data_IF_283562101015
#
_entry.id   IF_283562101015
#
_cell.length_a   1.000
_cell.length_b   1.000
_cell.length_c   1.000
_cell.angle_alpha   90.00
_cell.angle_beta   90.00
_cell.angle_gamma   90.00
#
_symmetry.space_group_name_H-M   'P 1'
#
loop_
_entity.id
_entity.type
_entity.pdbx_description
1 polymer ?
#
# COMPACT_ATOMS: atom_id res chain seq x y z
N UNK A 1 4.19 9.73 -40.15
CA UNK A 1 3.72 10.99 -40.28
C UNK A 1 2.40 11.36 -40.98
N UNK A 2 1.69 11.40 -39.27
CA UNK A 2 0.13 11.36 -39.83
C UNK A 2 -0.25 13.14 -39.93
N UNK A 3 -1.54 12.99 -40.47
CA UNK A 3 -1.75 14.41 -40.83
C UNK A 3 -2.58 15.69 -39.02
N UNK A 4 -1.02 15.14 -38.67
CA UNK A 4 -1.08 16.50 -37.18
C UNK A 4 -0.16 17.05 -36.93
N UNK A 5 1.47 16.54 -37.62
CA UNK A 5 2.30 16.88 -36.82
C UNK A 5 3.29 17.97 -37.61
N UNK A 6 2.30 18.78 -38.42
CA UNK A 6 2.59 19.43 -39.16
C UNK A 6 2.60 21.23 -38.17
N UNK A 7 2.95 21.28 -36.49
CA UNK A 7 2.68 22.39 -35.49
C UNK A 7 3.39 21.94 -34.42
N UNK A 8 4.56 22.61 -34.26
CA UNK A 8 5.29 22.48 -32.99
C UNK A 8 4.22 22.13 -31.95
N UNK A 9 3.39 22.98 -31.61
CA UNK A 9 2.29 22.50 -30.24
C UNK A 9 1.49 21.12 -30.35
N UNK A 10 1.43 20.84 -31.45
CA UNK A 10 0.56 19.83 -31.83
C UNK A 10 1.33 18.40 -31.09
N UNK A 11 2.68 18.58 -31.59
CA UNK A 11 3.31 17.65 -31.17
C UNK A 11 3.77 17.68 -29.78
N UNK A 12 4.24 18.53 -29.34
CA UNK A 12 4.33 18.80 -28.16
C UNK A 12 2.75 18.78 -26.80
N UNK A 13 1.79 19.16 -27.19
CA UNK A 13 0.70 18.34 -26.60
C UNK A 13 0.08 16.90 -27.24
N UNK A 14 0.75 16.52 -27.88
CA UNK A 14 0.64 14.83 -28.07
C UNK A 14 1.30 14.26 -26.95
N UNK A 15 2.91 15.03 -27.27
CA UNK A 15 3.94 14.19 -25.87
C UNK A 15 2.94 14.18 -24.49
N UNK A 16 2.18 14.90 -24.12
CA UNK A 16 1.98 15.38 -23.13
C UNK A 16 0.45 14.38 -22.52
N UNK A 17 -0.13 14.07 -23.34
CA UNK A 17 -1.27 13.56 -23.98
C UNK A 17 -0.85 11.77 -23.50
N UNK A 18 0.42 11.61 -24.23
CA UNK A 18 0.75 10.14 -24.07
C UNK A 18 1.71 9.94 -22.62
N UNK A 19 1.93 10.73 -21.91
CA UNK A 19 2.57 10.88 -20.58
C UNK A 19 1.28 10.69 -20.04
N UNK A 20 0.61 11.55 -19.95
CA UNK A 20 -0.97 11.20 -19.30
C UNK A 20 -1.34 10.01 -19.14
N UNK A 21 -1.30 9.38 -20.15
CA UNK A 21 -1.95 8.12 -20.69
C UNK A 21 -1.40 6.95 -19.89
N UNK A 22 0.59 7.28 -20.18
CA UNK A 22 1.11 6.41 -19.47
C UNK A 22 1.24 6.36 -17.79
N UNK A 23 1.06 7.21 -17.32
CA UNK A 23 0.72 7.69 -15.50
C UNK A 23 -0.61 7.32 -15.12
N UNK A 24 -1.74 7.23 -15.90
CA UNK A 24 -2.82 6.28 -15.71
C UNK A 24 -2.48 4.93 -15.54
N UNK A 25 -1.97 4.76 -16.92
CA UNK A 25 -1.76 2.92 -16.85
C UNK A 25 -0.88 2.27 -15.75
N UNK A 26 0.24 3.00 -14.99
CA UNK A 26 0.91 2.76 -14.04
C UNK A 26 -0.22 2.82 -12.71
N UNK A 27 -1.10 3.84 -12.46
CA UNK A 27 -2.12 4.05 -11.33
C UNK A 27 -3.04 2.63 -11.31
N UNK A 28 -3.27 2.50 -12.29
CA UNK A 28 -4.22 1.37 -12.55
C UNK A 28 -3.73 0.16 -12.24
N UNK A 29 -2.09 -0.08 -12.90
CA UNK A 29 -1.43 -1.38 -12.32
C UNK A 29 -1.08 -1.51 -10.66
N UNK A 30 -0.82 -0.35 -10.30
CA UNK A 30 -0.29 -0.24 -9.02
C UNK A 30 -1.98 -0.72 -8.06
N UNK A 31 -2.89 0.27 -8.14
CA UNK A 31 -4.26 -0.20 -8.06
C UNK A 31 -4.63 -1.82 -7.70
N UNK A 32 -4.20 -2.61 -8.88
CA UNK A 32 -4.32 -3.85 -9.09
C UNK A 32 -3.74 -4.81 -8.07
N UNK A 33 -2.24 -4.39 -8.16
CA UNK A 33 -1.28 -4.72 -7.33
C UNK A 33 -1.81 -4.65 -5.48
N UNK A 34 -2.29 -3.47 -5.47
CA UNK A 34 -2.86 -3.23 -3.82
C UNK A 34 -4.41 -4.01 -3.85
N UNK A 35 -4.86 -4.47 -4.58
CA UNK A 35 -5.63 -5.20 -4.44
C UNK A 35 -5.56 -6.57 -4.14
N UNK A 36 -4.63 -7.34 -5.23
CA UNK A 36 -4.30 -8.97 -4.96
C UNK A 36 -3.61 -8.47 -3.42
N UNK A 37 -2.76 -7.53 -3.07
CA UNK A 37 -1.64 -7.81 -2.07
C UNK A 37 -2.79 -7.80 -0.56
N UNK A 38 -3.77 -6.84 -0.76
CA UNK A 38 -4.61 -6.93 0.32
C UNK A 38 -5.65 -8.20 0.28
N UNK A 39 -6.24 -9.12 -0.50
CA UNK A 39 -6.92 -10.79 -0.67
C UNK A 39 -5.87 -11.40 -0.13
N UNK A 40 -4.74 -10.95 -0.38
CA UNK A 40 -3.29 -12.02 0.14
C UNK A 40 -3.73 -11.82 2.03
N UNK A 41 -3.73 -10.56 2.15
CA UNK A 41 -3.19 -10.24 3.85
C UNK A 41 -4.47 -10.93 4.24
N UNK A 42 -5.65 -10.78 3.63
CA UNK A 42 -6.75 -11.46 4.70
C UNK A 42 -7.44 -12.88 4.33
N UNK A 43 -6.21 -13.53 3.95
CA UNK A 43 -6.75 -15.04 2.79
C UNK A 43 -6.39 -15.74 4.38
N UNK A 44 -6.67 -16.79 4.41
CA UNK A 44 -6.66 -17.76 6.25
C UNK A 44 -5.15 -18.09 6.38
N UNK A 45 -4.64 -18.33 4.57
CA UNK A 45 -3.21 -18.63 4.58
C UNK A 45 -2.42 -17.99 5.23
N UNK A 46 -2.30 -16.91 4.90
CA UNK A 46 -1.48 -15.50 5.75
C UNK A 46 -1.42 -15.44 7.08
N UNK A 47 -2.82 -15.84 7.93
CA UNK A 47 -2.60 -15.84 9.02
C UNK A 47 -1.79 -17.08 10.05
N UNK A 48 -1.52 -17.36 9.14
CA UNK A 48 -0.19 -18.78 10.05
C UNK A 48 0.91 -18.57 9.01
N UNK A 49 1.40 -17.34 8.39
CA UNK A 49 2.98 -17.43 8.18
C UNK A 49 3.06 -15.70 8.15
N UNK A 50 3.78 -15.31 9.24
CA UNK A 50 4.38 -13.88 8.88
C UNK A 50 5.15 -13.49 8.41
N UNK A 51 5.37 -14.42 7.28
CA UNK A 51 6.64 -14.00 6.39
C UNK A 51 5.74 -13.96 5.44
N UNK A 52 4.77 -13.55 5.06
CA UNK A 52 3.51 -13.50 4.05
C UNK A 52 3.04 -12.09 4.29
N UNK A 53 2.64 -11.85 5.58
CA UNK A 53 2.45 -10.64 6.20
C UNK A 53 3.91 -9.49 5.97
N UNK A 54 4.52 -9.40 6.44
CA UNK A 54 6.00 -8.79 5.63
C UNK A 54 6.19 -8.49 4.36
N UNK A 55 5.69 -9.55 3.83
CA UNK A 55 6.46 -9.17 2.00
C UNK A 55 4.98 -8.94 1.78
N UNK A 56 3.94 -8.99 2.35
CA UNK A 56 2.50 -7.78 1.94
C UNK A 56 2.74 -6.14 2.04
N UNK A 57 3.35 -6.22 3.22
CA UNK A 57 4.05 -4.87 3.60
C UNK A 57 4.92 -3.99 2.96
N UNK A 58 5.88 -4.80 2.66
CA UNK A 58 6.72 -4.40 1.71
C UNK A 58 6.80 -4.24 0.17
N UNK A 59 5.44 -5.16 -0.32
CA UNK A 59 4.85 -4.39 -1.28
C UNK A 59 4.34 -3.35 -1.37
N UNK A 60 3.41 -2.95 -0.20
CA UNK A 60 2.26 -2.22 0.11
C UNK A 60 3.60 -0.78 0.03
N UNK A 61 4.34 -0.66 0.12
CA UNK A 61 5.43 0.41 0.49
C UNK A 61 6.32 0.58 -1.23
N UNK A 62 6.42 -0.29 -1.89
CA UNK A 62 7.04 -0.64 -3.36
C UNK A 62 5.51 0.87 -3.83
N UNK A 63 4.78 0.03 -3.43
CA UNK A 63 3.29 0.97 -4.59
C UNK A 63 3.30 1.93 -3.92
N UNK A 64 3.63 2.13 -2.80
CA UNK A 64 3.27 3.62 -2.17
C UNK A 64 4.14 4.61 -2.59
N UNK A 65 5.56 4.53 -2.91
CA UNK A 65 6.58 5.62 -3.41
C UNK A 65 6.42 5.38 -5.03
N UNK A 66 5.57 4.58 -5.98
CA UNK A 66 5.41 4.62 -7.05
C UNK A 66 4.05 5.41 -6.91
N UNK A 67 3.20 5.38 -6.37
CA UNK A 67 1.80 6.75 -6.21
C UNK A 67 2.66 8.02 -6.01
N UNK A 68 3.74 7.79 -4.92
CA UNK A 68 4.04 9.27 -4.49
C UNK A 68 4.76 10.10 -6.03
N UNK A 69 5.60 8.90 -6.49
CA UNK A 69 6.43 9.71 -7.95
C UNK A 69 5.68 9.71 -8.98
N UNK A 70 4.22 9.16 -9.45
CA UNK A 70 3.52 9.67 -10.30
C UNK A 70 2.85 11.04 -9.69
N UNK A 71 2.36 11.31 -8.69
CA UNK A 71 1.90 12.10 -8.08
C UNK A 71 3.11 13.81 -8.33
N UNK A 72 3.93 13.13 -7.88
CA UNK A 72 5.17 14.32 -8.59
C UNK A 72 5.34 14.82 -9.86
N UNK A 73 5.01 13.88 -10.46
CA UNK A 73 4.94 13.64 -12.18
C UNK A 73 3.85 14.52 -12.81
N UNK A 74 2.87 14.14 -11.86
CA UNK A 74 1.19 15.06 -12.31
C UNK A 74 1.60 16.72 -11.76
N UNK A 75 1.98 16.84 -10.62
CA UNK A 75 1.96 18.08 -10.54
C UNK A 75 3.30 19.21 -11.48
N UNK A 76 4.14 18.22 -11.74
CA UNK A 76 4.87 18.86 -12.82
C UNK A 76 4.30 19.17 -14.58
N UNK A 77 3.64 18.45 -14.97
CA UNK A 77 3.12 18.88 -16.29
C UNK A 77 1.89 19.76 -15.56
N UNK A 78 1.22 20.32 -14.85
CA UNK A 78 0.45 21.37 -14.35
C UNK A 78 1.33 22.09 -14.37
N UNK A 79 2.20 22.42 -14.09
CA UNK A 79 2.92 23.51 -14.16
C UNK A 79 3.58 23.68 -15.72
N UNK A 80 3.79 22.83 -16.36
CA UNK A 80 4.20 22.63 -17.41
C UNK A 80 3.06 23.39 -18.62
N UNK A 81 1.94 22.90 -18.60
CA UNK A 81 0.91 23.16 -18.97
C UNK A 81 -0.17 24.86 -18.81
N UNK A 82 0.31 25.18 -17.14
CA UNK A 82 0.01 26.64 -17.09
C UNK A 82 0.96 27.24 -17.36
N UNK A 83 2.17 26.86 -17.43
CA UNK A 83 2.88 28.09 -18.41
C UNK A 83 2.84 28.14 -19.89
N UNK A 84 2.03 26.68 -20.25
CA UNK A 84 1.91 26.96 -21.42
C UNK A 84 0.97 27.86 -22.13
N UNK A 85 0.03 27.86 -21.19
CA UNK A 85 -1.37 28.50 -21.69
C UNK A 85 -1.00 29.64 -21.37
N UNK A 86 -0.57 30.47 -20.59
CA UNK A 86 0.04 31.76 -20.30
C UNK A 86 0.62 32.45 -21.61
N UNK A 87 1.67 31.37 -21.83
CA UNK A 87 2.56 31.78 -23.28
C UNK A 87 1.53 32.05 -24.20
N UNK A 88 0.54 31.18 -24.64
CA UNK A 88 -0.32 30.87 -25.61
C UNK A 88 -1.43 31.98 -25.78
N UNK A 89 -1.86 32.51 -24.35
CA UNK A 89 -2.67 34.17 -24.48
C UNK A 89 -2.21 34.96 -25.08
N UNK A 90 -0.88 35.57 -25.14
CA UNK A 90 -0.20 36.31 -25.56
C UNK A 90 -0.12 35.92 -27.66
N UNK A 91 -0.55 34.93 -27.98
CA UNK A 91 0.01 34.81 -29.43
C UNK A 91 -1.85 34.24 -30.08
N UNK A 92 -2.00 35.17 -30.57
CA UNK A 92 -3.78 35.44 -31.45
C UNK A 92 -4.62 35.22 -32.23
N UNK A 93 -3.74 33.80 -33.16
CA UNK A 93 -4.19 33.26 -33.97
C UNK A 93 -4.63 32.29 -34.25
N UNK A 94 -4.48 31.41 -33.87
CA UNK A 94 -5.30 30.02 -33.24
C UNK A 94 -5.98 29.19 -32.49
N UNK A 95 -6.34 29.98 -31.46
CA UNK A 95 -6.59 29.53 -30.16
C UNK A 95 -7.91 29.24 -29.71
N UNK A 96 -8.75 28.84 -30.60
CA UNK A 96 -9.67 27.82 -30.17
C UNK A 96 -9.64 26.41 -29.47
N UNK A 97 -9.03 25.66 -31.35
CA UNK A 97 -8.83 24.29 -30.91
C UNK A 97 -7.85 24.03 -30.04
N UNK A 98 -6.83 24.55 -29.90
CA UNK A 98 -5.46 24.39 -29.27
C UNK A 98 -6.30 24.48 -27.79
N UNK A 99 -7.23 25.81 -27.16
CA UNK A 99 -7.56 26.07 -25.89
C UNK A 99 -8.74 24.90 -26.00
N UNK A 100 -9.44 24.36 -26.51
CA UNK A 100 -10.20 22.90 -25.97
C UNK A 100 -8.95 21.99 -25.60
N UNK A 101 -8.17 21.67 -26.46
CA UNK A 101 -7.47 20.29 -26.18
C UNK A 101 -6.29 20.59 -24.76
N UNK A 102 -5.90 22.11 -25.03
CA UNK A 102 -5.38 22.10 -23.32
C UNK A 102 -6.20 22.11 -22.10
N UNK A 103 -7.69 22.61 -22.15
CA UNK A 103 -8.39 21.84 -21.26
C UNK A 103 -9.03 20.96 -20.82
N UNK A 104 -8.96 20.06 -22.14
CA UNK A 104 -9.31 18.65 -21.69
C UNK A 104 -7.87 17.60 -21.17
N UNK A 105 -6.41 18.33 -21.12
CA UNK A 105 -5.66 17.58 -20.48
C UNK A 105 -5.50 18.97 -19.15
N UNK A 106 -5.96 19.79 -18.88
CA UNK A 106 -6.05 19.91 -18.01
C UNK A 106 -7.05 19.58 -16.72
N UNK A 107 -8.30 18.82 -17.04
CA UNK A 107 -9.17 17.86 -16.44
C UNK A 107 -9.09 16.75 -16.31
N UNK A 108 -7.85 16.05 -17.22
CA UNK A 108 -7.21 14.92 -17.05
C UNK A 108 -6.43 14.30 -16.15
N UNK A 109 -5.43 15.77 -15.99
CA UNK A 109 -4.23 15.69 -15.34
C UNK A 109 -4.94 15.90 -13.76
N UNK A 110 -6.06 16.85 -12.97
CA UNK A 110 -6.95 16.94 -11.81
C UNK A 110 -7.24 15.43 -11.87
N UNK A 111 -8.38 15.07 -12.45
CA UNK A 111 -8.88 13.64 -12.18
C UNK A 111 -8.03 12.59 -12.26
N UNK A 112 -6.69 12.71 -12.45
CA UNK A 112 -5.52 11.68 -12.16
C UNK A 112 -5.13 12.24 -10.51
N UNK A 113 -5.06 13.32 -10.40
CA UNK A 113 -4.64 13.76 -8.95
C UNK A 113 -5.61 13.60 -7.82
N UNK A 114 -6.85 13.86 -8.07
CA UNK A 114 -7.85 12.76 -7.13
C UNK A 114 -8.03 11.55 -7.26
N UNK A 115 -7.59 10.78 -8.38
CA UNK A 115 -7.03 9.53 -8.41
C UNK A 115 -5.99 8.68 -7.38
N UNK A 116 -5.10 9.86 -7.43
CA UNK A 116 -3.77 9.42 -7.18
C UNK A 116 -4.50 9.67 -5.62
N UNK A 117 -4.75 10.74 -4.90
CA UNK A 117 -5.38 10.88 -3.64
C UNK A 117 -5.98 9.81 -3.12
N UNK A 118 -7.29 9.40 -3.64
CA UNK A 118 -7.92 8.41 -3.53
C UNK A 118 -6.86 7.14 -3.17
N UNK A 119 -6.18 6.61 -4.32
CA UNK A 119 -4.72 5.86 -4.26
C UNK A 119 -4.08 5.54 -2.47
N UNK A 120 -3.51 6.96 -2.54
CA UNK A 120 -2.89 6.88 -1.21
C UNK A 120 -3.43 6.74 0.14
N UNK A 121 -4.94 7.18 0.57
CA UNK A 121 -5.51 6.56 0.71
C UNK A 121 -6.03 4.86 1.30
N UNK A 122 -6.24 4.32 -0.21
CA UNK A 122 -6.12 2.83 -0.07
C UNK A 122 -4.89 2.24 0.88
N UNK A 123 -3.63 2.97 0.21
CA UNK A 123 -2.40 2.74 0.78
C UNK A 123 -2.18 2.51 2.22
N UNK A 124 -2.47 3.83 2.73
CA UNK A 124 -2.59 3.59 4.26
C UNK A 124 -3.33 2.98 5.02
N UNK A 125 -4.85 2.38 4.09
CA UNK A 125 -5.74 1.51 4.76
C UNK A 125 -4.81 0.04 4.75
N UNK A 126 -4.41 0.07 3.63
CA UNK A 126 -3.51 -1.80 3.30
C UNK A 126 -2.56 -1.62 4.47
N UNK A 127 -2.10 -0.52 4.90
CA UNK A 127 -0.84 -0.78 6.03
C UNK A 127 -1.45 -1.02 7.24
N UNK A 128 -2.69 0.13 7.42
CA UNK A 128 -2.98 -0.10 8.84
C UNK A 128 -3.68 -1.55 8.95
N UNK A 129 -5.02 -2.45 7.74
CA UNK A 129 -5.04 -3.83 7.83
C UNK A 129 -4.41 -4.60 8.08
N UNK A 130 -2.90 -4.53 7.29
CA UNK A 130 -1.89 -5.56 7.58
C UNK A 130 -1.10 -5.41 8.34
N UNK A 131 -0.96 -4.51 9.27
CA UNK A 131 -0.45 -4.48 10.51
C UNK A 131 -1.31 -4.77 11.32
N UNK A 132 -2.55 -4.16 11.47
CA UNK A 132 -3.79 -5.32 12.53
C UNK A 132 -3.85 -6.59 12.53
N UNK A 133 -3.55 -7.45 11.08
CA UNK A 133 -3.38 -8.78 10.89
C UNK A 133 -1.98 -9.23 11.62
N UNK A 134 -1.20 -8.86 11.72
CA UNK A 134 -0.14 -8.87 12.28
C UNK A 134 0.09 -8.93 13.73
N UNK A 135 -1.12 -7.82 14.42
CA UNK A 135 -1.14 -7.81 15.61
C UNK A 135 -1.65 -8.84 16.66
N UNK A 136 -3.12 -9.59 15.70
CA UNK A 136 -3.68 -10.77 15.78
C UNK A 136 -3.10 -11.60 15.89
N UNK A 137 -2.05 -12.03 14.93
CA UNK A 137 -1.32 -12.83 14.78
C UNK A 137 -0.31 -13.13 15.92
N UNK A 138 -0.05 -12.14 16.24
CA UNK A 138 1.77 -12.18 17.55
C UNK A 138 0.52 -12.38 18.91
N UNK A 139 -0.57 -11.74 19.04
CA UNK A 139 -1.95 -12.07 19.92
C UNK A 139 -2.35 -13.86 20.03
N UNK A 140 -2.41 -14.53 18.94
CA UNK A 140 -2.73 -15.76 19.22
C UNK A 140 -1.54 -16.57 19.64
N UNK A 141 -0.14 -15.98 18.86
CA UNK A 141 0.74 -16.39 19.64
C UNK A 141 0.89 -16.47 21.15
N UNK A 142 0.53 -15.66 21.63
CA UNK A 142 1.05 -15.24 23.19
C UNK A 142 -0.32 -16.01 24.29
N UNK A 143 -1.35 -16.07 23.32
CA UNK A 143 -2.46 -17.20 23.79
C UNK A 143 -1.87 -18.43 23.94
N UNK A 144 -1.63 -19.06 22.78
CA UNK A 144 -1.44 -20.59 22.92
C UNK A 144 0.17 -20.56 24.08
N UNK A 145 1.04 -19.54 24.12
CA UNK A 145 2.26 -19.72 25.15
C UNK A 145 1.62 -19.74 26.40
N UNK A 146 0.77 -18.78 26.68
CA UNK A 146 -0.07 -18.33 28.01
C UNK A 146 -0.97 -19.88 28.15
N UNK A 147 -1.62 -20.56 27.52
CA UNK A 147 -2.30 -21.61 27.72
C UNK A 147 -1.26 -22.90 28.56
N UNK A 148 0.15 -22.97 27.21
CA UNK A 148 0.71 -23.84 27.40
C UNK A 148 1.62 -23.97 28.84
N UNK A 149 2.08 -22.38 29.18
CA UNK A 149 2.16 -21.69 30.71
C UNK A 149 1.70 -22.68 31.79
N UNK A 150 0.14 -22.23 31.68
CA UNK A 150 -0.59 -22.65 32.92
C UNK A 150 -1.09 -23.87 33.16
N UNK A 151 -0.61 -24.82 31.78
CA UNK A 151 -0.97 -26.12 31.97
C UNK A 151 0.27 -26.82 33.01
N UNK A 152 1.83 -26.29 32.45
CA UNK A 152 2.62 -27.26 33.32
C UNK A 152 3.05 -26.34 33.76
N UNK A 153 3.04 -25.28 34.58
CA UNK A 153 3.22 -24.30 35.40
C UNK A 153 2.99 -25.11 36.94
N UNK A 154 1.62 -25.83 37.39
CA UNK A 154 1.16 -26.65 38.52
C UNK A 154 2.07 -27.81 38.65
N UNK A 155 2.52 -28.90 37.71
CA UNK A 155 2.51 -29.78 37.62
C UNK A 155 4.31 -29.89 38.18
N UNK A 156 4.78 -28.46 37.56
CA UNK A 156 5.96 -28.56 37.66
C UNK A 156 6.50 -28.11 38.83
N UNK A 157 5.67 -27.30 39.71
CA UNK A 157 5.99 -26.49 41.30
C UNK A 157 5.78 -27.99 41.89
N UNK A 158 4.65 -28.80 42.14
CA UNK A 158 4.22 -30.03 42.20
C UNK A 158 5.64 -30.80 42.57
N UNK A 159 6.05 -31.31 41.52
CA UNK A 159 7.48 -31.62 40.77
C UNK A 159 9.28 -31.36 41.50
N UNK A 160 8.71 -29.64 41.68
CA UNK A 160 10.02 -29.26 41.79
C UNK A 160 9.93 -29.39 43.71
N UNK A 161 8.57 -28.99 44.22
CA UNK A 161 8.63 -29.33 45.72
C UNK A 161 8.55 -30.79 45.82
N UNK A 162 8.17 -31.84 45.42
CA UNK A 162 8.33 -33.19 45.60
C UNK A 162 10.30 -33.70 45.59
N UNK A 163 10.65 -32.56 44.78
CA UNK A 163 11.77 -33.67 44.06
C UNK A 163 13.09 -32.40 44.67
N UNK A 164 12.59 -31.98 46.18
CA UNK A 164 13.77 -31.56 47.28
C UNK A 164 13.81 -32.59 48.52
N UNK A 165 15.30 -32.51 49.13
CA UNK A 165 15.21 -33.90 49.83
C UNK A 165 14.96 -33.12 51.09
N UNK A 166 14.06 -33.80 51.25
CA UNK A 166 13.53 -33.56 52.71
C UNK A 166 13.56 -34.46 54.13
N UNK A 167 14.13 -34.45 54.28
CA UNK A 167 14.61 -35.35 55.75
C UNK A 167 13.27 -35.53 56.46
N UNK A 168 12.00 -35.46 56.03
CA UNK A 168 10.79 -35.88 56.90
C UNK A 168 9.98 -35.42 55.38
N UNK A 169 9.34 -36.72 54.93
CA UNK A 169 8.41 -36.49 54.07
C UNK A 169 7.04 -37.64 54.61
N UNK A 170 5.82 -36.93 55.15
CA UNK A 170 4.70 -37.49 55.99
C UNK A 170 3.93 -38.21 54.97
N UNK A 171 3.81 -37.52 53.75
CA UNK A 171 2.99 -38.12 52.51
C UNK A 171 3.64 -39.52 52.44
N UNK A 172 5.20 -39.48 52.27
CA UNK A 172 5.41 -41.26 51.90
C UNK A 172 5.02 -42.32 52.74
N UNK A 173 4.44 -42.33 54.02
CA UNK A 173 4.49 -42.77 55.02
C UNK A 173 2.66 -42.94 55.06
N UNK A 174 2.03 -42.79 54.01
CA UNK A 174 0.47 -43.01 53.44
C UNK A 174 0.46 -44.07 52.72
N UNK A 175 -0.22 -45.33 53.53
CA UNK A 175 -0.25 -46.27 52.91
C UNK A 175 -1.55 -45.75 51.74
N UNK A 176 -2.06 -46.17 50.73
CA UNK A 176 -2.93 -46.75 49.85
C UNK A 176 -3.56 -47.98 50.30
#
# INVERSE_FOLDING_TARGET
>A
SGPGCDRPDRIFLGLIEEIIARLADLLEASGAVLDDTLRQVFSPQSRKRPAALQAALERIGTESDLIARVRLSLLSLERVLTFYSATQQSRAADSGKLKAILKGHQRDLQALQEHTDSMSSRVSLAVDATIGMIGLQQNDTVRVLSVVAALFLPPTLIASTYGMNFQRMPELQWAY
#
